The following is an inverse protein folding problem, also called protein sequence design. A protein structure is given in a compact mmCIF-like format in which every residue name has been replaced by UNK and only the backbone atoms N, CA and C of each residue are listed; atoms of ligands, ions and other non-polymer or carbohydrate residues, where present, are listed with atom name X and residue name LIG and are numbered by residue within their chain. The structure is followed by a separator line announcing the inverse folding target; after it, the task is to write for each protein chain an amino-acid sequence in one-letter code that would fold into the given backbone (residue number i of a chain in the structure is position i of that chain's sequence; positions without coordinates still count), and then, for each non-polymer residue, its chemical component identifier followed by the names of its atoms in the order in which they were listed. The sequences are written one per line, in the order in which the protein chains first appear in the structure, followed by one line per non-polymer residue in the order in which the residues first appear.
data_IF_430554813311
#
_entry.id   IF_430554813311
#
_cell.length_a   1.000
_cell.length_b   1.000
_cell.length_c   1.000
_cell.angle_alpha   90.00
_cell.angle_beta   90.00
_cell.angle_gamma   90.00
#
_symmetry.space_group_name_H-M   'P 1'
#
loop_
_entity.id
_entity.type
_entity.pdbx_description
1 polymer ?
#
# COMPACT_ATOMS: atom_id res chain seq x y z
N UNK A 1 22.56 15.34 -12.67
CA UNK A 1 23.20 16.01 -11.80
C UNK A 1 23.42 17.84 -11.40
N UNK A 2 23.18 18.35 -10.85
CA UNK A 2 23.67 19.92 -10.40
C UNK A 2 24.40 20.41 -11.64
N UNK A 3 25.35 19.43 -11.34
CA UNK A 3 26.70 20.08 -12.63
C UNK A 3 26.28 20.32 -13.86
N UNK A 4 25.29 19.32 -14.36
CA UNK A 4 24.81 19.44 -15.97
C UNK A 4 23.94 20.16 -15.96
N UNK A 5 22.95 20.73 -15.08
CA UNK A 5 21.80 21.53 -14.84
C UNK A 5 22.31 22.81 -14.59
N UNK A 6 23.13 23.03 -14.04
CA UNK A 6 23.53 24.23 -13.67
C UNK A 6 22.99 24.81 -13.15
N UNK A 7 22.61 24.37 -11.69
CA UNK A 7 21.70 24.54 -10.36
C UNK A 7 22.99 24.89 -9.27
N UNK A 8 22.42 25.40 -8.30
CA UNK A 8 23.65 25.99 -7.20
C UNK A 8 23.05 25.00 -6.00
N UNK A 9 24.07 24.72 -5.08
CA UNK A 9 23.85 23.75 -4.55
C UNK A 9 23.18 23.90 -3.49
N UNK A 10 22.28 22.68 -3.19
CA UNK A 10 21.38 22.83 -2.21
C UNK A 10 19.64 22.89 -3.10
N UNK A 11 19.99 23.20 -4.51
CA UNK A 11 18.74 23.42 -5.10
C UNK A 11 17.94 22.26 -6.03
N UNK A 12 16.55 22.46 -5.04
CA UNK A 12 15.80 21.06 -5.85
C UNK A 12 16.15 21.17 -7.45
N UNK A 13 15.98 19.60 -7.45
CA UNK A 13 16.07 19.00 -9.13
C UNK A 13 14.72 19.27 -9.76
N UNK A 14 14.63 19.59 -10.78
CA UNK A 14 13.51 19.09 -11.91
C UNK A 14 12.57 18.12 -11.72
N UNK A 15 11.35 18.53 -11.54
CA UNK A 15 10.31 17.13 -11.23
C UNK A 15 9.21 17.38 -12.59
N UNK A 16 8.62 16.52 -12.23
CA UNK A 16 7.14 16.39 -13.59
C UNK A 16 6.58 17.56 -13.31
N UNK A 17 6.57 18.22 -12.37
CA UNK A 17 5.48 19.65 -11.62
C UNK A 17 6.47 20.35 -12.73
N UNK A 18 7.37 20.70 -13.28
CA UNK A 18 8.08 22.19 -13.41
C UNK A 18 7.59 21.82 -14.89
N UNK A 19 7.19 21.04 -15.94
CA UNK A 19 6.69 20.34 -16.69
C UNK A 19 5.57 21.07 -17.35
N UNK A 20 4.20 21.43 -16.31
CA UNK A 20 3.38 21.50 -16.48
C UNK A 20 2.55 22.89 -16.27
N UNK A 21 1.81 23.56 -16.98
CA UNK A 21 1.53 24.80 -17.10
C UNK A 21 1.45 25.77 -15.26
N UNK A 22 1.23 26.84 -15.17
CA UNK A 22 1.59 27.36 -13.94
C UNK A 22 -0.14 26.88 -13.35
N UNK A 23 -1.17 26.77 -13.57
CA UNK A 23 -2.60 26.56 -13.49
C UNK A 23 -3.19 25.42 -13.56
N UNK A 24 -2.19 24.27 -13.51
CA UNK A 24 -2.60 23.20 -13.14
C UNK A 24 -3.30 22.63 -11.89
N UNK A 25 -3.93 21.62 -11.85
CA UNK A 25 -4.67 21.34 -10.72
C UNK A 25 -3.86 19.73 -10.76
N UNK A 26 -3.91 19.63 -9.02
CA UNK A 26 -3.17 18.34 -8.55
C UNK A 26 -4.72 17.47 -7.68
N UNK A 27 -4.81 16.18 -8.49
CA UNK A 27 -6.03 15.30 -7.91
C UNK A 27 -4.58 14.24 -7.28
N UNK A 28 -4.75 14.10 -5.73
CA UNK A 28 -4.26 12.81 -4.81
C UNK A 28 -5.49 11.98 -4.17
N UNK A 29 -5.00 10.51 -4.72
CA UNK A 29 -5.60 9.65 -4.44
C UNK A 29 -4.97 9.23 -3.40
N UNK A 30 -5.84 8.42 -1.97
CA UNK A 30 -5.17 7.86 -0.99
C UNK A 30 -4.39 9.07 -0.30
N UNK A 31 -4.84 10.33 0.20
CA UNK A 31 -3.88 11.50 0.13
C UNK A 31 -3.22 11.50 1.75
N UNK A 32 -3.97 11.07 2.21
CA UNK A 32 -4.33 10.44 4.43
C UNK A 32 -2.18 9.66 3.87
N UNK A 33 -2.14 8.96 3.29
CA UNK A 33 -0.89 7.86 2.65
C UNK A 33 0.01 8.96 1.95
N UNK A 34 -0.27 9.60 1.02
CA UNK A 34 0.42 10.62 0.26
C UNK A 34 1.51 11.60 0.46
N UNK A 35 0.26 12.50 1.24
CA UNK A 35 1.30 13.64 2.12
C UNK A 35 1.39 13.21 3.41
N UNK A 36 1.88 12.15 3.60
CA UNK A 36 2.93 11.60 4.73
C UNK A 36 3.93 11.41 4.17
N UNK A 37 4.15 11.21 2.72
CA UNK A 37 5.12 10.08 2.21
C UNK A 37 6.02 11.74 1.87
N UNK A 38 5.12 12.57 1.23
CA UNK A 38 5.90 14.03 0.77
C UNK A 38 6.32 14.67 1.90
N UNK A 39 6.01 14.33 2.77
CA UNK A 39 6.48 15.27 4.24
C UNK A 39 7.79 14.19 4.57
N UNK A 40 7.58 13.03 4.87
CA UNK A 40 9.18 12.29 5.01
C UNK A 40 10.25 11.97 4.20
N UNK A 41 9.62 11.71 2.83
CA UNK A 41 10.64 11.33 1.70
C UNK A 41 12.23 12.10 1.67
N UNK A 42 11.99 13.90 2.22
CA UNK A 42 13.29 14.42 2.44
C UNK A 42 14.18 14.15 3.44
N UNK A 43 13.90 13.82 4.36
CA UNK A 43 14.76 13.59 5.54
C UNK A 43 15.13 12.26 5.05
N UNK A 44 14.33 11.18 4.87
CA UNK A 44 15.27 9.76 4.91
C UNK A 44 15.74 9.88 3.46
N UNK A 45 15.67 10.30 2.60
CA UNK A 45 16.76 10.49 1.29
C UNK A 45 18.02 11.07 1.92
N UNK A 46 17.91 12.33 2.95
CA UNK A 46 18.79 12.87 2.82
C UNK A 46 19.88 12.51 4.39
N UNK A 47 19.49 11.66 4.97
CA UNK A 47 20.21 10.81 6.45
C UNK A 47 20.42 9.25 5.66
N UNK A 48 20.08 8.74 4.76
CA UNK A 48 21.09 7.82 4.08
C UNK A 48 22.44 8.39 3.25
N UNK A 49 21.58 9.70 2.39
CA UNK A 49 22.66 10.27 1.83
C UNK A 49 24.36 10.50 1.99
N UNK A 50 24.00 11.74 3.49
CA UNK A 50 24.82 12.28 4.40
C UNK A 50 25.89 10.57 4.84
N UNK A 51 25.24 10.25 5.35
CA UNK A 51 25.74 8.29 5.28
C UNK A 51 27.10 8.22 4.23
N UNK A 52 26.23 8.09 3.29
CA UNK A 52 26.89 7.34 2.29
C UNK A 52 28.38 8.69 2.06
N UNK A 53 27.62 9.56 2.00
CA UNK A 53 28.91 10.55 1.38
C UNK A 53 29.81 10.48 2.32
N UNK A 54 29.56 10.63 4.20
CA UNK A 54 30.31 10.56 4.72
C UNK A 54 31.52 9.36 5.09
N UNK A 55 31.13 8.04 4.39
CA UNK A 55 31.98 7.19 4.07
C UNK A 55 32.37 6.75 2.70
N UNK A 56 32.53 8.00 1.85
CA UNK A 56 33.08 8.06 0.29
C UNK A 56 32.36 7.38 -0.14
N UNK A 57 31.42 6.72 -0.38
CA UNK A 57 30.27 5.97 -1.44
C UNK A 57 29.69 6.42 -2.34
N UNK A 58 29.46 7.94 -2.11
CA UNK A 58 29.10 9.23 -2.71
C UNK A 58 29.60 10.24 -2.66
N UNK A 59 29.40 10.72 -3.85
CA UNK A 59 30.01 12.52 -3.92
C UNK A 59 29.49 13.27 -3.26
N UNK A 60 29.82 14.54 -2.48
CA UNK A 60 28.66 15.25 -1.90
C UNK A 60 27.83 16.14 -2.85
N UNK A 61 27.50 15.97 -4.01
CA UNK A 61 26.57 16.62 -4.96
C UNK A 61 25.48 15.60 -5.16
N UNK A 62 25.94 14.05 -4.72
CA UNK A 62 24.71 13.34 -4.44
C UNK A 62 23.30 14.34 -3.43
N UNK A 63 23.64 14.82 -2.96
CA UNK A 63 23.04 15.54 -1.82
C UNK A 63 21.77 16.41 -2.30
N UNK A 64 22.23 16.93 -4.00
CA UNK A 64 21.13 18.13 -4.40
C UNK A 64 20.18 17.07 -5.43
N UNK A 65 20.49 15.92 -5.54
CA UNK A 65 19.51 15.04 -6.49
C UNK A 65 19.15 14.56 -5.61
N UNK A 66 17.64 14.88 -4.83
CA UNK A 66 16.81 14.78 -3.31
C UNK A 66 15.27 14.76 -3.93
N UNK A 67 14.53 14.19 -3.31
CA UNK A 67 13.31 14.78 -3.56
C UNK A 67 12.65 16.10 -3.19
N UNK A 68 11.77 16.80 -3.73
CA UNK A 68 11.09 18.03 -2.97
C UNK A 68 10.80 18.30 -1.17
N UNK A 69 11.28 18.83 -0.57
CA UNK A 69 11.09 18.99 0.36
C UNK A 69 9.15 19.17 0.42
N UNK A 70 8.63 19.42 1.59
CA UNK A 70 7.22 19.53 1.68
C UNK A 70 6.65 21.16 0.75
N UNK A 71 7.44 22.28 1.97
CA UNK A 71 7.15 23.48 1.29
C UNK A 71 7.56 23.86 -0.16
N UNK A 72 8.63 22.85 -0.45
CA UNK A 72 8.85 22.80 -2.21
C UNK A 72 7.96 22.95 -3.00
N UNK A 73 7.44 21.59 -2.75
CA UNK A 73 5.79 21.43 -2.97
C UNK A 73 4.79 22.03 -3.46
N UNK A 74 4.63 22.23 -2.01
CA UNK A 74 3.26 22.99 -1.79
C UNK A 74 3.33 24.34 -2.66
N UNK A 75 4.73 24.89 -2.90
CA UNK A 75 5.12 26.04 -3.59
C UNK A 75 4.70 25.99 -5.44
N UNK A 76 4.37 24.55 -5.71
CA UNK A 76 4.33 24.48 -6.62
C UNK A 76 2.47 24.03 -7.39
N UNK A 77 2.34 23.66 -6.06
CA UNK A 77 0.63 23.56 -6.30
C UNK A 77 -0.45 24.31 -6.46
N UNK A 78 -0.97 25.18 -6.92
CA UNK A 78 -2.06 26.10 -6.97
C UNK A 78 -3.44 25.55 -6.49
N UNK A 79 -3.85 24.38 -6.96
CA UNK A 79 -5.25 23.71 -7.16
C UNK A 79 -5.06 22.47 -6.40
N UNK A 80 -5.62 21.75 -5.74
CA UNK A 80 -5.50 20.29 -4.81
C UNK A 80 -6.63 19.84 -4.42
N UNK A 81 -7.06 18.89 -5.21
CA UNK A 81 -7.98 17.87 -4.58
C UNK A 81 -7.76 16.91 -3.63
N UNK A 82 -8.13 16.65 -2.59
CA UNK A 82 -7.41 15.21 -1.72
C UNK A 82 -8.65 14.49 -1.93
N UNK A 83 -8.19 12.92 -2.02
CA UNK A 83 -9.35 12.17 -2.05
C UNK A 83 -8.59 11.05 -1.34
N UNK A 84 -9.45 10.94 -0.35
CA UNK A 84 -9.53 10.02 0.93
C UNK A 84 -10.65 9.01 1.30
N UNK A 85 -10.67 8.45 1.47
CA UNK A 85 -11.87 7.26 2.55
C UNK A 85 -11.58 7.60 4.30
N UNK A 86 -9.98 8.15 4.59
CA UNK A 86 -9.86 8.19 5.59
C UNK A 86 -8.83 9.15 5.80
N UNK A 87 -9.28 10.96 5.36
CA UNK A 87 -8.42 11.84 5.76
C UNK A 87 -7.92 12.40 6.94
N UNK A 88 -6.35 12.26 6.34
CA UNK A 88 -5.34 12.85 8.09
C UNK A 88 -5.47 14.54 8.39
N UNK A 89 -5.03 14.53 9.48
CA UNK A 89 -5.19 15.94 10.30
C UNK A 89 -4.05 16.94 9.14
N UNK A 90 -3.26 16.63 8.35
CA UNK A 90 -3.10 17.50 7.23
C UNK A 90 -4.23 17.99 6.28
N UNK A 91 -4.75 17.13 5.85
CA UNK A 91 -6.05 17.64 4.64
C UNK A 91 -6.94 18.36 5.43
N UNK A 92 -7.28 17.75 6.87
CA UNK A 92 -8.39 18.55 6.91
C UNK A 92 -7.93 19.53 7.80
N UNK A 93 -7.01 20.37 8.17
CA UNK A 93 -6.09 21.79 8.20
C UNK A 93 -6.46 22.74 7.12
N UNK A 94 -5.84 21.67 5.77
CA UNK A 94 -5.56 22.24 4.62
C UNK A 94 -7.12 22.79 3.74
N UNK A 95 -8.50 22.18 4.15
CA UNK A 95 -9.53 22.61 3.23
C UNK A 95 -10.73 22.80 3.87
N UNK A 96 -11.15 23.96 4.10
CA UNK A 96 -12.83 24.57 4.37
C UNK A 96 -14.01 23.80 3.90
N UNK A 97 -13.78 22.84 2.91
CA UNK A 97 -14.64 21.79 2.39
C UNK A 97 -14.48 20.88 1.81
N UNK A 98 -15.45 20.09 2.73
CA UNK A 98 -14.95 18.78 2.71
C UNK A 98 -16.69 17.97 1.54
N UNK A 99 -16.63 17.42 1.12
CA UNK A 99 -17.24 16.62 0.07
C UNK A 99 -17.44 15.02 0.12
N UNK A 100 -18.43 14.72 0.91
CA UNK A 100 -18.88 13.22 0.87
C UNK A 100 -19.09 12.47 -0.02
N UNK A 101 -18.66 11.10 -0.22
CA UNK A 101 -19.50 10.61 -1.72
C UNK A 101 -19.60 9.26 -0.54
N UNK A 102 -20.78 8.84 -0.13
CA UNK A 102 -21.78 7.78 0.55
C UNK A 102 -22.09 6.94 -0.42
N UNK A 103 -22.15 6.70 -1.50
CA UNK A 103 -22.64 5.99 -2.44
C UNK A 103 -22.18 4.53 -2.64
N UNK A 104 -22.91 3.75 -2.51
CA UNK A 104 -22.58 2.02 -2.73
C UNK A 104 -23.39 1.26 -3.74
N UNK A 105 -23.25 1.70 -4.99
CA UNK A 105 -24.16 1.17 -5.69
C UNK A 105 -24.27 -0.50 -5.85
N UNK A 106 -23.11 -1.12 -5.31
CA UNK A 106 -23.29 -2.48 -5.57
C UNK A 106 -24.34 -2.90 -4.17
N UNK A 107 -24.97 -2.64 -3.54
CA UNK A 107 -25.45 -3.19 -2.72
C UNK A 107 -24.78 -3.90 -1.24
N UNK A 108 -23.71 -4.09 -1.61
CA UNK A 108 -22.65 -4.49 -0.99
C UNK A 108 -22.84 -4.02 0.80
N UNK A 109 -23.15 -5.01 1.83
CA UNK A 109 -22.43 -4.46 3.06
C UNK A 109 -21.30 -4.54 3.43
N UNK A 110 -20.68 -3.71 4.54
CA UNK A 110 -19.56 -3.71 5.36
C UNK A 110 -19.43 -5.10 5.80
N UNK A 111 -18.31 -6.01 5.35
CA UNK A 111 -17.71 -7.05 6.08
C UNK A 111 -18.17 -6.93 7.79
N UNK A 112 -18.64 -8.09 8.32
CA UNK A 112 -18.47 -8.01 9.74
C UNK A 112 -17.30 -7.98 10.29
N UNK A 113 -16.79 -7.36 10.98
CA UNK A 113 -15.68 -7.45 11.98
C UNK A 113 -15.81 -8.04 13.31
N UNK A 114 -15.18 -9.09 14.02
CA UNK A 114 -15.16 -9.55 14.88
C UNK A 114 -13.72 -9.45 15.49
N UNK A 115 -13.83 -9.07 16.75
CA UNK A 115 -12.06 -8.35 17.34
C UNK A 115 -12.49 -9.70 18.34
N UNK A 116 -11.35 -10.81 18.32
CA UNK A 116 -10.79 -12.20 18.91
C UNK A 116 -9.74 -12.28 20.00
N UNK A 117 -9.55 -12.51 21.02
CA UNK A 117 -8.45 -12.72 21.92
C UNK A 117 -7.48 -13.45 21.11
N UNK A 118 -5.82 -12.58 21.70
CA UNK A 118 -5.07 -13.50 21.36
C UNK A 118 -4.62 -14.71 21.48
N UNK A 119 -4.68 -15.17 22.84
CA UNK A 119 -4.84 -16.47 23.35
C UNK A 119 -5.17 -17.46 22.55
N UNK A 120 -4.58 -18.13 21.87
CA UNK A 120 -5.03 -19.81 21.18
C UNK A 120 -5.57 -18.95 19.30
N UNK A 121 -4.87 -17.69 19.30
CA UNK A 121 -5.37 -17.33 17.74
C UNK A 121 -5.25 -18.10 16.28
N UNK A 122 -4.01 -18.86 16.67
CA UNK A 122 -3.59 -19.66 15.48
C UNK A 122 -4.29 -20.71 15.41
N UNK A 123 -5.25 -21.09 16.66
CA UNK A 123 -5.82 -22.58 16.43
C UNK A 123 -7.27 -22.32 15.86
N UNK A 124 -7.87 -20.96 16.63
CA UNK A 124 -9.15 -20.47 16.25
C UNK A 124 -9.17 -20.11 14.62
N UNK A 125 -7.56 -19.70 14.17
CA UNK A 125 -7.69 -19.32 12.45
C UNK A 125 -7.57 -20.38 12.21
N UNK A 126 -7.11 -21.39 11.91
CA UNK A 126 -7.21 -23.28 11.73
C UNK A 126 -8.50 -23.55 12.07
N UNK A 127 -9.49 -23.06 13.03
CA UNK A 127 -10.83 -23.73 12.79
C UNK A 127 -11.58 -22.75 11.98
N UNK A 128 -11.11 -21.47 11.77
CA UNK A 128 -11.94 -20.71 10.90
C UNK A 128 -11.37 -20.97 9.36
N UNK A 129 -10.52 -21.73 9.09
CA UNK A 129 -9.87 -21.72 7.70
C UNK A 129 -10.57 -23.28 6.85
N UNK A 130 -10.32 -24.06 7.67
CA UNK A 130 -11.48 -25.32 7.79
C UNK A 130 -12.85 -25.26 7.29
N UNK A 131 -13.47 -24.32 8.14
CA UNK A 131 -15.50 -23.92 7.99
C UNK A 131 -15.17 -23.05 6.28
N UNK A 132 -14.32 -22.09 6.25
CA UNK A 132 -14.35 -21.52 5.02
C UNK A 132 -14.06 -22.59 3.99
N UNK A 133 -13.05 -23.10 4.03
CA UNK A 133 -12.80 -24.31 3.29
C UNK A 133 -13.67 -25.00 2.59
N UNK A 134 -14.47 -25.77 3.45
CA UNK A 134 -15.45 -26.55 3.67
C UNK A 134 -16.18 -26.37 2.92
N UNK A 135 -16.95 -24.73 2.84
CA UNK A 135 -17.95 -23.76 1.69
C UNK A 135 -17.10 -23.75 0.38
N UNK A 136 -16.35 -24.15 0.29
CA UNK A 136 -14.91 -23.55 -0.89
C UNK A 136 -15.00 -22.01 -1.10
N UNK A 137 -15.01 -21.21 0.35
CA UNK A 137 -14.73 -19.78 0.32
C UNK A 137 -13.42 -19.96 0.36
N UNK A 138 -12.41 -18.51 0.70
CA UNK A 138 -11.09 -18.41 0.39
C UNK A 138 -10.94 -17.39 1.43
N UNK A 139 -9.40 -17.52 2.20
CA UNK A 139 -8.89 -16.77 3.31
C UNK A 139 -7.78 -15.96 2.88
N UNK A 140 -7.98 -15.01 3.42
CA UNK A 140 -6.79 -13.30 3.20
C UNK A 140 -6.02 -13.70 4.98
N UNK A 141 -4.89 -14.08 5.10
CA UNK A 141 -4.36 -13.98 6.53
C UNK A 141 -2.58 -13.19 6.06
N UNK A 142 -3.62 -11.74 6.95
CA UNK A 142 -2.06 -10.80 6.92
C UNK A 142 -1.76 -10.82 8.37
N UNK A 143 -0.20 -10.32 8.35
CA UNK A 143 0.26 -10.34 8.94
C UNK A 143 1.36 -9.49 9.11
N UNK A 144 2.15 -8.71 10.29
CA UNK A 144 2.59 -7.40 10.68
C UNK A 144 4.48 -7.69 10.20
N UNK A 145 5.12 -9.00 9.71
CA UNK A 145 6.09 -9.43 9.52
C UNK A 145 6.52 -10.34 8.35
N UNK A 146 8.27 -10.06 7.96
CA UNK A 146 7.85 -11.30 6.83
C UNK A 146 8.41 -12.42 7.46
N UNK A 147 8.84 -12.72 8.58
CA UNK A 147 9.24 -13.91 9.24
C UNK A 147 7.93 -14.95 9.71
N UNK A 148 6.91 -13.73 10.05
CA UNK A 148 5.56 -14.28 10.28
C UNK A 148 4.87 -14.79 9.55
N UNK A 149 4.93 -14.50 8.21
CA UNK A 149 4.03 -15.08 7.66
C UNK A 149 4.48 -16.09 6.82
N UNK A 150 6.16 -16.37 6.60
CA UNK A 150 6.74 -17.53 6.46
C UNK A 150 6.74 -18.79 7.67
N UNK A 151 6.54 -18.28 8.84
CA UNK A 151 6.35 -19.40 9.46
C UNK A 151 5.13 -19.72 9.21
N UNK A 152 3.96 -18.68 10.05
CA UNK A 152 2.27 -19.09 9.57
C UNK A 152 2.30 -19.85 8.20
N UNK A 153 2.94 -19.98 7.09
CA UNK A 153 2.80 -19.99 6.04
C UNK A 153 3.34 -21.92 6.35
N UNK A 154 4.58 -22.11 6.77
CA UNK A 154 5.09 -23.35 6.70
C UNK A 154 3.83 -24.32 7.93
N UNK A 155 3.71 -23.60 9.36
CA UNK A 155 3.00 -24.60 9.75
C UNK A 155 1.81 -24.73 9.28
N UNK A 156 1.25 -23.81 8.36
CA UNK A 156 -0.31 -24.69 8.12
C UNK A 156 -0.28 -25.76 6.63
N UNK A 157 1.32 -25.59 6.33
CA UNK A 157 1.46 -26.46 5.30
C UNK A 157 1.83 -27.68 6.30
N UNK A 158 2.05 -27.90 7.21
CA UNK A 158 2.86 -29.23 8.38
C UNK A 158 0.64 -29.58 8.40
N UNK A 159 0.26 -28.66 8.67
CA UNK A 159 -1.31 -29.21 8.99
C UNK A 159 -2.17 -29.42 7.78
N UNK A 160 -1.64 -29.31 6.69
CA UNK A 160 -2.26 -30.33 5.61
C UNK A 160 -3.17 -28.89 4.57
N UNK A 161 -2.94 -27.65 5.11
CA UNK A 161 -4.11 -26.58 4.53
C UNK A 161 -3.18 -26.53 3.27
N UNK A 162 -4.12 -26.04 2.36
CA UNK A 162 -3.55 -24.83 1.12
C UNK A 162 -3.23 -23.89 1.20
N UNK A 163 -1.70 -23.89 1.37
CA UNK A 163 -1.53 -22.02 1.64
C UNK A 163 -0.80 -21.66 0.51
N UNK A 164 -0.74 -20.77 0.40
CA UNK A 164 0.47 -19.88 -0.42
C UNK A 164 0.29 -18.38 0.11
N UNK A 165 2.20 -18.00 0.18
CA UNK A 165 2.46 -17.02 0.40
C UNK A 165 3.04 -15.89 -0.35
N UNK A 166 2.18 -14.85 -0.13
CA UNK A 166 2.65 -13.51 -0.83
C UNK A 166 3.62 -12.75 -0.81
N UNK A 167 4.55 -12.31 -1.08
CA UNK A 167 5.44 -11.24 -0.88
C UNK A 167 5.65 -10.56 -1.51
N UNK A 168 6.67 -8.74 -0.59
CA UNK A 168 6.76 -7.60 -1.82
C UNK A 168 7.66 -7.99 -3.02
N UNK A 169 8.66 -9.18 -2.47
CA UNK A 169 9.84 -9.45 -3.92
C UNK A 169 8.97 -10.58 -4.83
N UNK A 170 8.10 -10.66 -5.05
CA UNK A 170 7.29 -11.44 -6.10
C UNK A 170 6.99 -10.70 -7.35
N UNK A 171 7.81 -10.98 -8.73
CA UNK A 171 7.41 -10.36 -9.86
C UNK A 171 5.99 -10.50 -10.10
N UNK A 172 5.55 -8.97 -10.90
CA UNK A 172 3.92 -8.92 -11.49
C UNK A 172 3.52 -10.17 -11.80
N UNK A 173 3.80 -10.95 -12.61
CA UNK A 173 3.29 -11.79 -13.26
C UNK A 173 2.78 -13.12 -12.45
N UNK A 174 3.93 -13.48 -11.95
CA UNK A 174 3.84 -14.55 -10.31
C UNK A 174 2.96 -14.15 -9.69
N UNK A 175 2.61 -13.02 -9.58
CA UNK A 175 1.43 -12.60 -8.62
C UNK A 175 0.54 -12.81 -9.10
N UNK A 176 0.24 -12.10 -10.49
CA UNK A 176 -1.19 -12.48 -11.14
C UNK A 176 -1.32 -14.17 -11.42
N UNK A 177 -0.44 -14.87 -11.33
CA UNK A 177 -0.52 -16.08 -11.19
C UNK A 177 -1.26 -16.62 -9.94
N UNK A 178 -0.93 -16.40 -8.75
CA UNK A 178 -1.34 -16.64 -7.74
C UNK A 178 -2.58 -16.32 -7.15
N UNK A 179 -2.90 -14.89 -7.93
CA UNK A 179 -4.07 -14.74 -7.50
C UNK A 179 -5.20 -15.30 -8.43
N UNK A 180 -4.88 -15.25 -9.80
CA UNK A 180 -5.34 -16.56 -10.25
C UNK A 180 -5.93 -17.88 -9.57
N UNK A 181 -4.76 -18.60 -9.42
CA UNK A 181 -4.46 -19.73 -8.80
C UNK A 181 -5.61 -19.96 -7.51
N UNK A 182 -5.73 -18.62 -6.59
CA UNK A 182 -6.57 -18.73 -5.77
C UNK A 182 -8.51 -18.71 -5.96
N UNK A 183 -8.63 -17.94 -6.97
CA UNK A 183 -9.93 -17.98 -7.79
C UNK A 183 -9.94 -19.34 -8.13
N UNK A 184 -9.39 -20.27 -8.68
CA UNK A 184 -9.56 -21.47 -9.04
C UNK A 184 -9.81 -22.71 -8.07
N UNK A 185 -8.81 -22.03 -6.57
CA UNK A 185 -9.81 -23.14 -5.59
C UNK A 185 -8.10 -23.80 -5.51
N UNK A 186 -7.01 -23.63 -6.16
CA UNK A 186 -5.52 -24.07 -6.28
C UNK A 186 -5.42 -24.43 -4.35
N UNK A 187 -5.42 -23.36 -4.02
CA UNK A 187 -5.13 -23.35 -2.70
C UNK A 187 -6.35 -22.76 -1.97
N UNK A 188 -6.03 -22.66 -0.71
CA UNK A 188 -7.77 -22.05 0.07
C UNK A 188 -7.13 -21.06 0.70
N UNK A 189 -5.30 -20.68 1.08
CA UNK A 189 -5.60 -19.60 2.08
C UNK A 189 -4.32 -18.63 1.23
N UNK A 190 -4.36 -17.46 1.30
CA UNK A 190 -3.24 -16.65 0.99
C UNK A 190 -2.87 -16.07 1.95
N UNK A 191 -1.28 -16.24 2.57
CA UNK A 191 -0.83 -15.71 3.55
C UNK A 191 -0.23 -14.03 3.05
N UNK A 192 0.57 -13.24 3.49
CA UNK A 192 0.80 -12.09 3.14
C UNK A 192 0.67 -10.77 3.89
N UNK A 193 2.09 -10.09 3.62
CA UNK A 193 2.22 -8.76 4.74
C UNK A 193 1.68 -7.66 3.86
N UNK A 194 0.69 -6.98 4.47
CA UNK A 194 0.13 -5.36 3.83
C UNK A 194 0.12 -4.83 2.56
N UNK A 195 0.06 -6.53 1.47
CA UNK A 195 -0.38 -6.54 0.15
C UNK A 195 -1.41 -6.53 -0.01
N UNK A 196 -2.56 -6.76 1.36
CA UNK A 196 -4.00 -6.81 0.89
C UNK A 196 -4.55 -5.25 1.95
N UNK A 197 -3.56 -4.18 1.78
CA UNK A 197 -4.36 -3.17 2.67
C UNK A 197 -5.00 -2.55 1.36
N UNK A 198 -4.07 -2.46 -0.09
CA UNK A 198 -5.03 -1.65 -1.15
C UNK A 198 -3.89 -2.23 -2.12
N UNK A 199 -4.81 -2.02 -3.25
CA UNK A 199 -4.74 -2.25 -4.82
C UNK A 199 -4.60 -3.95 -5.25
N UNK A 200 -5.40 -4.54 -4.52
CA UNK A 200 -5.34 -6.23 -4.85
C UNK A 200 -6.61 -5.82 -5.38
N UNK A 201 -6.83 -5.90 -7.08
CA UNK A 201 -8.02 -5.62 -7.42
C UNK A 201 -8.44 -7.70 -7.99
N UNK A 202 -9.78 -7.88 -6.47
CA UNK A 202 -10.08 -9.11 -6.14
C UNK A 202 -11.50 -9.38 -6.60
N UNK A 203 -11.58 -8.37 -7.90
CA UNK A 203 -13.36 -8.19 -9.03
C UNK A 203 -13.57 -9.45 -8.32
N UNK A 204 -13.06 -10.76 -9.00
CA UNK A 204 -13.33 -11.85 -9.10
C UNK A 204 -13.68 -12.41 -7.59
N UNK A 205 -12.73 -11.80 -6.41
CA UNK A 205 -13.15 -12.59 -5.52
C UNK A 205 -14.57 -12.30 -4.85
N UNK A 206 -15.14 -10.31 -5.13
CA UNK A 206 -16.12 -10.25 -5.02
C UNK A 206 -17.46 -10.99 -5.75
N UNK A 207 -17.09 -11.48 -7.18
CA UNK A 207 -18.02 -12.52 -8.03
C UNK A 207 -18.15 -13.64 -7.07
N UNK A 208 -17.01 -13.89 -6.97
CA UNK A 208 -17.33 -15.16 -5.98
C UNK A 208 -17.85 -15.62 -4.64
N UNK A 209 -18.12 -14.59 -4.19
CA UNK A 209 -18.57 -14.53 -2.64
C UNK A 209 -20.10 -14.16 -2.60
N UNK A 210 -20.41 -13.48 -4.12
CA UNK A 210 -21.64 -13.63 -4.31
C UNK A 210 -22.59 -15.26 -4.33
N UNK A 211 -23.80 -15.02 -3.48
CA UNK A 211 -24.18 -16.24 -3.72
C UNK A 211 -24.97 -15.78 -4.87
N UNK A 212 -24.71 -16.75 -5.76
CA UNK A 212 -25.78 -17.00 -6.95
C UNK A 212 -27.42 -17.03 -6.21
N UNK A 213 -28.30 -16.12 -6.01
CA UNK A 213 -29.63 -16.42 -5.71
C UNK A 213 -30.21 -16.81 -7.22
N UNK A 214 -30.20 -18.16 -7.45
CA UNK A 214 -31.51 -18.17 -8.11
C UNK A 214 -32.79 -18.10 -7.49
#
# INVERSE_FOLDING_TARGET
SRHMDGREEGEPPYTLLDFFPDDFMIMIDESHMTMGQVKGMYNGDRARKEMLCNYGFRLPSALDNRPLKREEFESHVHQIVYVSATPGDYEMEQTDTIVEQIIRPTGLLDPVVEVRPMMGQIDDLVGEIHKRAEKNERVFVTTLTKKMSEDLTAYFKEMGIKVKYMHSDIKTLERTEIIRDLRLGVFDVLVGINLLREGIDAVSYTHLTLPTTE
#
